data_IF_833198625809
#
_entry.id   IF_833198625809
#
_cell.length_a   1.000
_cell.length_b   1.000
_cell.length_c   1.000
_cell.angle_alpha   90.00
_cell.angle_beta   90.00
_cell.angle_gamma   90.00
#
_symmetry.space_group_name_H-M   'P 1'
#
loop_
_entity.id
_entity.type
_entity.pdbx_description
1 polymer ?
#
# COMPACT_ATOMS: atom_id res chain seq x y z
N UNK A 1 37.85 34.62 20.48
CA UNK A 1 36.77 34.50 21.28
C UNK A 1 35.22 34.27 20.35
N UNK A 2 35.11 33.19 20.79
CA UNK A 2 33.74 32.65 19.47
C UNK A 2 32.69 32.95 21.63
N UNK A 3 31.49 34.08 20.87
CA UNK A 3 30.22 34.21 21.56
C UNK A 3 29.75 32.71 21.63
N UNK A 4 29.37 31.81 22.59
CA UNK A 4 28.41 31.06 23.20
C UNK A 4 27.00 31.33 23.08
N UNK A 5 25.93 31.35 22.14
CA UNK A 5 24.91 31.56 21.95
C UNK A 5 24.09 31.06 22.95
N UNK A 6 23.18 31.63 23.93
CA UNK A 6 22.06 30.79 25.12
C UNK A 6 21.26 29.53 24.29
N UNK A 7 21.06 28.54 24.44
CA UNK A 7 19.93 27.81 24.68
C UNK A 7 18.84 28.02 24.29
N UNK A 8 18.36 29.34 24.84
CA UNK A 8 17.45 29.86 24.61
C UNK A 8 16.87 30.17 23.87
N UNK A 9 17.69 30.80 22.78
CA UNK A 9 17.59 31.83 21.27
C UNK A 9 17.94 30.66 19.95
N UNK A 10 18.25 29.54 20.25
CA UNK A 10 17.97 27.97 19.21
C UNK A 10 16.92 27.54 19.17
N UNK A 11 15.91 27.69 20.25
CA UNK A 11 14.26 27.27 20.23
C UNK A 11 13.81 28.63 19.48
N UNK A 12 14.06 29.81 19.56
CA UNK A 12 13.06 30.48 19.14
C UNK A 12 13.06 30.46 17.64
N UNK A 13 14.42 30.51 16.74
CA UNK A 13 14.80 30.70 15.34
C UNK A 13 14.43 29.08 14.72
N UNK A 14 14.17 28.05 15.39
CA UNK A 14 13.42 26.66 15.19
C UNK A 14 11.95 26.96 14.45
N UNK A 15 11.39 28.00 15.79
CA UNK A 15 9.53 28.21 15.58
C UNK A 15 9.17 29.00 14.64
N UNK A 16 10.10 29.61 14.22
CA UNK A 16 10.01 30.54 12.99
C UNK A 16 10.21 29.61 11.86
N UNK A 17 10.57 28.53 11.52
CA UNK A 17 10.72 28.07 10.55
C UNK A 17 9.66 26.59 10.18
N UNK A 18 9.07 26.74 11.17
CA UNK A 18 7.59 25.39 10.46
C UNK A 18 6.80 26.43 10.55
N UNK A 19 6.34 27.39 11.16
CA UNK A 19 5.51 28.95 10.56
C UNK A 19 5.72 29.10 9.14
N UNK A 20 7.19 29.47 9.04
CA UNK A 20 7.17 29.49 7.23
C UNK A 20 6.63 28.19 6.15
N UNK A 21 6.70 27.32 6.39
CA UNK A 21 6.52 25.90 5.97
C UNK A 21 5.07 25.51 5.61
N UNK A 22 3.93 26.25 6.61
CA UNK A 22 2.43 26.15 6.27
C UNK A 22 2.18 27.49 5.10
N UNK A 23 1.90 27.11 3.50
CA UNK A 23 0.86 28.36 3.12
C UNK A 23 -0.22 28.28 3.83
N UNK A 24 0.23 30.08 4.48
CA UNK A 24 -1.46 31.07 4.69
C UNK A 24 -2.18 29.92 5.52
N UNK A 25 -2.65 29.95 6.80
CA UNK A 25 -3.12 30.95 7.88
C UNK A 25 -4.13 29.81 8.75
N UNK A 26 -3.65 28.66 8.90
CA UNK A 26 -3.60 27.46 9.73
C UNK A 26 -2.99 27.51 10.75
N UNK A 27 -2.79 28.06 11.95
CA UNK A 27 -2.27 27.91 13.20
C UNK A 27 -2.73 26.42 13.91
N UNK A 28 -1.11 25.99 14.20
CA UNK A 28 -1.41 24.70 14.60
C UNK A 28 -1.38 24.68 16.09
N UNK A 29 -3.19 24.03 16.38
CA UNK A 29 -3.56 24.46 17.72
C UNK A 29 -3.05 22.82 18.33
N UNK A 30 -2.25 22.30 17.97
CA UNK A 30 -1.82 21.01 19.11
C UNK A 30 -0.87 21.10 20.16
N UNK A 31 -1.05 20.32 21.31
CA UNK A 31 -1.00 20.57 22.85
C UNK A 31 0.99 20.26 22.16
N UNK A 32 1.42 20.56 23.32
CA UNK A 32 2.93 20.93 23.45
C UNK A 32 3.49 19.40 22.84
N UNK A 33 2.81 17.85 23.50
CA UNK A 33 3.03 17.13 23.40
C UNK A 33 2.90 16.34 21.69
N UNK A 34 1.88 16.95 21.14
CA UNK A 34 1.76 16.51 19.99
C UNK A 34 2.54 16.77 18.88
N UNK A 35 3.38 18.15 18.95
CA UNK A 35 4.44 18.62 18.37
C UNK A 35 6.12 17.92 18.61
N UNK A 36 6.20 17.03 20.21
CA UNK A 36 7.28 16.40 20.22
C UNK A 36 7.38 15.20 19.66
N UNK A 37 5.88 14.17 19.52
CA UNK A 37 5.62 13.07 18.96
C UNK A 37 5.80 13.69 17.41
N UNK A 38 5.78 14.69 16.77
CA UNK A 38 6.02 15.04 15.20
C UNK A 38 7.32 15.35 14.84
N UNK A 39 7.78 15.34 16.03
CA UNK A 39 9.90 15.73 15.52
C UNK A 39 10.48 14.71 16.21
N UNK A 40 9.56 13.18 16.71
CA UNK A 40 10.62 12.43 17.18
C UNK A 40 10.36 11.33 16.31
N UNK A 41 9.71 11.30 15.29
CA UNK A 41 9.23 10.31 14.35
C UNK A 41 9.95 10.05 12.52
N UNK A 42 10.49 10.85 12.70
CA UNK A 42 11.22 10.69 11.28
C UNK A 42 12.71 10.46 11.46
N UNK A 43 13.23 9.56 12.32
CA UNK A 43 14.26 8.75 12.96
C UNK A 43 14.78 7.89 12.02
N UNK A 44 13.97 7.31 11.67
CA UNK A 44 14.28 5.32 10.92
C UNK A 44 14.66 5.30 9.15
N UNK A 45 13.92 6.32 8.54
CA UNK A 45 14.50 6.37 7.41
C UNK A 45 15.34 8.00 7.02
N UNK A 46 16.08 8.72 6.17
CA UNK A 46 16.27 9.66 5.94
C UNK A 46 14.97 10.68 5.04
N UNK A 47 14.31 11.17 5.85
CA UNK A 47 13.22 12.12 4.47
C UNK A 47 13.77 13.13 3.50
N UNK A 48 15.33 12.91 3.75
CA UNK A 48 16.20 13.24 2.72
C UNK A 48 15.97 13.01 0.99
N UNK A 49 14.98 11.88 0.83
CA UNK A 49 15.14 11.25 -0.58
C UNK A 49 13.21 11.05 -0.68
N UNK A 50 12.66 11.67 0.25
CA UNK A 50 11.15 12.00 -0.35
C UNK A 50 11.00 13.59 -0.41
N UNK A 51 10.23 13.69 -1.60
CA UNK A 51 10.13 15.27 -2.23
C UNK A 51 9.40 15.97 -0.81
N UNK A 52 9.20 17.16 -0.88
CA UNK A 52 8.90 17.92 0.39
C UNK A 52 7.72 18.18 0.35
N UNK A 53 6.87 17.38 -0.94
CA UNK A 53 6.11 17.81 -1.25
C UNK A 53 4.73 16.36 -1.02
N UNK A 54 5.63 15.27 -0.52
CA UNK A 54 5.23 14.05 0.26
C UNK A 54 4.08 13.82 1.13
N UNK A 55 4.30 14.83 1.85
CA UNK A 55 3.05 15.41 2.64
C UNK A 55 2.39 17.20 2.96
N UNK A 56 1.72 17.25 2.64
CA UNK A 56 1.33 18.83 2.74
C UNK A 56 0.77 19.34 3.96
N UNK A 57 -0.63 18.40 3.88
CA UNK A 57 -1.45 18.17 5.11
C UNK A 57 -1.25 16.93 6.10
N UNK A 58 -0.77 17.08 8.08
CA UNK A 58 -0.82 15.88 8.29
C UNK A 58 -1.91 15.14 8.29
N UNK A 59 -1.91 13.72 8.38
CA UNK A 59 -2.53 12.81 8.46
C UNK A 59 -3.71 12.27 8.69
N UNK A 60 -3.81 13.09 10.06
CA UNK A 60 -5.27 13.21 10.68
C UNK A 60 -5.70 14.83 9.91
N UNK A 61 -5.92 15.30 9.71
CA UNK A 61 -6.46 16.46 8.78
C UNK A 61 -6.58 16.16 7.28
N UNK A 62 -6.18 15.25 6.30
CA UNK A 62 -6.52 14.83 5.23
C UNK A 62 -7.78 14.21 5.37
N UNK A 63 -8.29 14.86 4.43
CA UNK A 63 -9.50 14.05 3.08
C UNK A 63 -9.24 12.58 2.49
N UNK A 64 -10.16 12.21 2.57
CA UNK A 64 -9.94 10.56 1.85
C UNK A 64 -9.31 10.70 0.26
N UNK A 65 -9.07 11.65 -0.34
CA UNK A 65 -8.59 11.59 -1.61
C UNK A 65 -6.99 12.00 -1.40
N UNK A 66 -6.74 12.85 -0.29
CA UNK A 66 -5.51 13.15 0.19
C UNK A 66 -4.55 12.10 0.98
N UNK A 67 -5.59 11.02 1.90
CA UNK A 67 -5.17 10.14 2.49
C UNK A 67 -4.65 9.07 1.45
N UNK A 68 -5.85 8.64 0.78
CA UNK A 68 -5.21 8.07 -0.60
C UNK A 68 -3.77 7.75 -1.38
N UNK A 69 -3.51 9.58 -1.58
CA UNK A 69 -2.46 9.58 -2.37
C UNK A 69 -1.32 9.15 -1.32
N UNK A 70 -1.56 10.05 -0.28
CA UNK A 70 -0.39 9.53 0.97
C UNK A 70 -0.31 8.42 1.18
N UNK A 71 -1.51 7.47 0.71
CA UNK A 71 -1.13 5.77 1.44
C UNK A 71 -0.60 5.20 -0.39
N UNK A 72 -1.19 5.13 -0.84
CA UNK A 72 -0.48 5.16 -2.59
C UNK A 72 1.11 5.17 -2.78
N UNK A 73 1.48 7.02 -2.38
CA UNK A 73 2.66 7.12 -2.38
C UNK A 73 3.59 6.70 -1.62
N UNK A 74 3.06 6.63 -0.78
CA UNK A 74 4.58 6.03 0.09
C UNK A 74 4.16 4.07 0.21
N UNK A 75 3.40 3.59 -0.08
CA UNK A 75 3.25 2.47 -0.92
C UNK A 75 4.72 2.21 -2.07
N UNK A 76 4.75 3.35 -3.06
CA UNK A 76 5.56 3.19 -3.77
C UNK A 76 6.75 3.78 -3.55
N UNK A 77 6.86 4.70 -2.50
CA UNK A 77 8.32 5.13 -2.09
C UNK A 77 9.14 3.85 -1.16
N UNK A 78 8.29 2.99 -0.71
CA UNK A 78 8.58 1.90 0.36
C UNK A 78 8.53 2.00 1.47
N UNK A 79 7.96 3.05 2.00
CA UNK A 79 8.43 3.54 3.48
C UNK A 79 8.20 2.57 4.29
N UNK A 80 9.41 2.30 5.26
CA UNK A 80 9.16 1.25 6.25
C UNK A 80 8.80 1.69 7.79
N UNK A 81 8.60 2.84 7.82
CA UNK A 81 8.39 3.26 9.47
C UNK A 81 7.00 3.39 9.82
N UNK A 82 6.89 2.09 10.74
CA UNK A 82 5.53 1.56 11.37
C UNK A 82 4.58 3.05 11.90
N UNK A 83 5.17 3.94 12.10
CA UNK A 83 4.04 4.88 13.01
C UNK A 83 3.30 5.64 11.82
N UNK A 84 4.27 6.15 10.41
CA UNK A 84 3.48 6.44 9.40
C UNK A 84 1.95 5.22 8.87
N UNK A 85 2.54 4.17 8.61
CA UNK A 85 1.40 3.58 8.68
C UNK A 85 0.35 3.58 9.01
N UNK A 86 0.68 3.05 10.82
CA UNK A 86 -0.51 3.00 11.97
C UNK A 86 -1.70 4.47 11.79
N UNK A 87 -0.70 5.28 11.39
CA UNK A 87 -1.42 6.67 10.89
C UNK A 87 -2.41 6.62 10.29
N UNK A 88 -1.72 6.11 8.71
CA UNK A 88 -2.51 5.72 7.72
C UNK A 88 -3.67 4.63 7.69
N UNK A 89 -3.32 3.66 8.51
CA UNK A 89 -4.46 2.30 9.55
C UNK A 89 -6.01 3.25 9.92
N UNK A 90 -5.62 3.93 10.92
CA UNK A 90 -6.33 4.79 11.68
C UNK A 90 -7.10 5.75 10.72
N UNK A 91 -6.46 6.57 10.26
CA UNK A 91 -7.43 7.67 9.26
C UNK A 91 -8.43 6.93 8.00
N UNK A 92 -7.66 5.58 7.89
CA UNK A 92 -8.21 5.08 6.41
C UNK A 92 -9.46 4.13 7.31
N UNK A 93 -9.44 3.51 8.76
CA UNK A 93 -10.16 3.16 9.21
C UNK A 93 -11.62 3.88 9.20
N UNK A 94 -11.36 4.84 9.97
CA UNK A 94 -12.35 6.27 9.85
C UNK A 94 -12.77 6.67 8.90
N UNK A 95 -12.16 6.58 7.24
CA UNK A 95 -12.60 7.47 6.29
C UNK A 95 -13.61 6.31 5.70
N UNK A 96 -13.69 4.48 6.17
CA UNK A 96 -13.23 3.69 5.08
C UNK A 96 -14.56 3.45 3.82
N UNK A 97 -15.86 4.40 4.47
CA UNK A 97 -16.59 3.93 3.40
C UNK A 97 -17.04 4.99 1.80
N UNK A 98 -15.75 5.86 1.85
CA UNK A 98 -15.89 7.22 1.02
C UNK A 98 -14.77 5.83 0.06
N UNK A 99 -14.09 5.06 -0.08
CA UNK A 99 -13.51 4.50 -1.19
C UNK A 99 -14.24 3.49 -2.23
N UNK A 100 -13.79 3.60 -3.30
CA UNK A 100 -13.92 2.34 -4.39
C UNK A 100 -13.09 1.52 -4.24
N UNK A 101 -13.94 0.39 -4.87
CA UNK A 101 -13.30 -0.75 -4.60
C UNK A 101 -11.77 -0.98 -5.41
N UNK A 102 -11.72 -0.01 -6.41
CA UNK A 102 -10.40 0.21 -7.49
C UNK A 102 -9.63 1.13 -6.50
N UNK A 103 -9.78 2.02 -5.34
CA UNK A 103 -8.97 2.54 -4.48
C UNK A 103 -8.82 2.06 -3.21
N UNK A 104 -9.58 0.93 -2.70
CA UNK A 104 -9.42 -0.30 -1.70
C UNK A 104 -8.16 -1.38 -2.28
N UNK A 105 -7.93 -1.54 -3.91
CA UNK A 105 -7.08 -2.33 -4.65
C UNK A 105 -5.75 -1.62 -4.44
N UNK A 106 -5.45 -0.56 -4.56
CA UNK A 106 -4.32 0.39 -4.53
C UNK A 106 -3.69 0.51 -2.46
N UNK A 107 -4.91 0.52 -2.18
CA UNK A 107 -4.57 1.12 -0.95
C UNK A 107 -4.43 -0.42 0.00
N UNK A 108 -4.85 -1.51 -0.04
CA UNK A 108 -4.13 -3.06 0.08
C UNK A 108 -2.91 -3.19 -0.27
N UNK A 109 -2.90 -3.11 -1.66
CA UNK A 109 -1.08 -2.88 -2.22
C UNK A 109 -0.18 -2.14 -1.68
N UNK A 110 -0.43 -1.34 -1.18
CA UNK A 110 0.47 0.25 -0.53
C UNK A 110 0.32 -0.70 0.56
N UNK A 111 -0.47 -1.23 0.98
CA UNK A 111 -0.13 -1.69 2.71
C UNK A 111 1.25 -2.90 2.69
N UNK A 112 0.14 -4.04 1.83
CA UNK A 112 1.12 -5.28 1.36
C UNK A 112 2.68 -5.02 0.97
N UNK A 113 2.76 -4.03 0.15
CA UNK A 113 4.53 -3.24 0.02
C UNK A 113 4.89 -2.96 0.71
N UNK A 114 4.31 -2.44 1.85
CA UNK A 114 4.92 -1.99 3.35
C UNK A 114 5.34 -2.74 3.92
N UNK A 115 4.72 -3.87 4.06
CA UNK A 115 4.58 -4.89 4.78
C UNK A 115 4.16 -4.86 6.22
N UNK A 116 3.04 -3.93 6.44
CA UNK A 116 2.26 -3.40 7.48
C UNK A 116 1.04 -4.60 7.96
N UNK A 117 1.57 -5.63 8.88
CA UNK A 117 0.76 -6.06 9.35
C UNK A 117 -0.28 -5.92 10.13
N UNK A 118 -1.71 -5.10 9.96
CA UNK A 118 -2.95 -5.28 10.91
C UNK A 118 -3.62 -5.74 10.57
N UNK A 119 -4.13 -6.74 11.44
CA UNK A 119 -5.51 -8.11 11.55
C UNK A 119 -6.77 -7.12 10.90
N UNK A 120 -6.69 -6.67 11.92
CA UNK A 120 -8.11 -5.12 11.77
C UNK A 120 -8.17 -4.70 10.42
N UNK A 121 -7.55 -3.55 10.07
CA UNK A 121 -7.07 -2.94 9.03
C UNK A 121 -7.56 -4.26 8.09
N UNK A 122 -6.76 -4.94 7.38
CA UNK A 122 -7.13 -6.45 6.20
C UNK A 122 -8.29 -6.72 6.48
N UNK A 123 -8.85 -7.17 7.86
CA UNK A 123 -10.17 -7.64 7.89
C UNK A 123 -11.51 -6.40 7.42
N UNK A 124 -11.22 -5.71 7.63
CA UNK A 124 -12.32 -4.21 7.17
C UNK A 124 -12.02 -4.29 5.60
N UNK A 125 -10.73 -4.26 4.90
CA UNK A 125 -10.51 -4.21 3.34
C UNK A 125 -11.43 -5.52 2.70
N UNK A 126 -11.43 -6.21 3.78
CA UNK A 126 -11.39 -7.56 2.68
C UNK A 126 -13.04 -7.29 2.67
N UNK A 127 -14.13 -7.29 4.29
CA UNK A 127 -15.60 -6.94 4.05
C UNK A 127 -15.58 -5.73 3.23
N UNK A 128 -15.06 -4.75 3.11
CA UNK A 128 -15.84 -3.87 1.85
C UNK A 128 -15.33 -4.52 0.21
N UNK A 129 -14.47 -4.85 0.20
CA UNK A 129 -14.08 -5.87 -1.16
C UNK A 129 -14.78 -6.49 -1.75
N UNK A 130 -15.65 -7.67 -0.18
CA UNK A 130 -16.46 -8.62 -0.77
C UNK A 130 -18.08 -8.18 -1.39
N UNK A 131 -18.07 -6.84 -0.23
CA UNK A 131 -19.52 -6.11 -0.58
C UNK A 131 -19.16 -5.28 -1.93
N UNK A 132 -18.28 -5.21 -2.50
CA UNK A 132 -18.29 -4.44 -3.80
C UNK A 132 -17.20 -5.29 -4.98
N UNK A 133 -16.96 -6.51 -4.63
CA UNK A 133 -16.57 -7.51 -5.52
C UNK A 133 -17.11 -7.36 -7.31
N UNK A 134 -18.19 -7.16 -7.46
CA UNK A 134 -18.77 -6.60 -8.77
C UNK A 134 -18.21 -5.61 -9.79
N UNK A 135 -17.32 -5.00 -8.35
CA UNK A 135 -17.05 -3.30 -9.40
C UNK A 135 -15.29 -4.00 -9.25
N UNK A 136 -15.14 -4.87 -8.99
CA UNK A 136 -13.21 -5.50 -9.28
C UNK A 136 -13.24 -5.69 -10.81
N UNK A 137 -11.76 -5.49 -11.41
CA UNK A 137 -11.69 -6.24 -12.14
C UNK A 137 -11.27 -7.24 -12.27
N UNK A 138 -10.88 -8.62 -13.61
CA UNK A 138 -10.17 -9.08 -13.24
C UNK A 138 -8.27 -9.21 -13.37
N UNK A 139 -8.17 -8.23 -13.12
CA UNK A 139 -6.50 -7.80 -13.17
C UNK A 139 -6.44 -7.21 -11.69
N UNK A 140 -7.71 -6.70 -10.86
CA UNK A 140 -7.40 -6.70 -9.59
C UNK A 140 -6.83 -7.43 -8.65
N UNK A 141 -7.57 -8.74 -8.89
CA UNK A 141 -7.45 -9.65 -7.74
C UNK A 141 -6.30 -10.18 -7.77
N UNK A 142 -5.26 -10.49 -8.93
CA UNK A 142 -4.02 -11.16 -8.27
C UNK A 142 -3.26 -9.98 -7.85
N UNK A 143 -4.06 -8.68 -7.66
CA UNK A 143 -3.14 -7.36 -6.54
C UNK A 143 -3.84 -7.67 -5.24
N UNK A 144 -4.46 -8.32 -4.88
CA UNK A 144 -5.49 -8.47 -4.20
C UNK A 144 -4.59 -9.02 -3.34
N UNK A 145 -4.57 -10.44 -3.41
CA UNK A 145 -4.45 -12.00 -3.05
C UNK A 145 -2.77 -11.93 -3.29
N UNK A 146 -1.71 -11.05 -4.25
CA UNK A 146 -0.63 -11.27 -3.28
C UNK A 146 0.04 -10.16 -1.99
N UNK A 147 -0.99 -8.85 -2.34
CA UNK A 147 -0.77 -7.95 -1.29
C UNK A 147 -1.15 -8.42 0.36
N UNK A 148 -2.20 -9.43 0.10
CA UNK A 148 -2.85 -10.38 1.39
C UNK A 148 -1.42 -11.17 1.69
N UNK A 149 -0.65 -11.80 0.86
CA UNK A 149 0.27 -12.83 0.91
C UNK A 149 1.18 -12.25 1.93
N UNK A 150 1.36 -11.09 1.16
CA UNK A 150 2.70 -10.27 1.40
C UNK A 150 2.77 -10.03 3.11
N UNK A 151 1.75 -10.05 3.88
CA UNK A 151 1.40 -9.25 4.78
C UNK A 151 0.97 -11.06 6.08
N UNK A 152 1.00 -11.81 5.25
CA UNK A 152 0.30 -13.18 5.64
C UNK A 152 -1.03 -13.37 5.85
N UNK A 153 -2.01 -12.26 5.70
CA UNK A 153 -3.46 -11.97 5.54
C UNK A 153 -3.93 -13.35 4.75
N UNK A 154 -4.80 -14.35 5.54
CA UNK A 154 -5.61 -15.29 4.70
C UNK A 154 -7.10 -15.28 5.53
N UNK A 155 -7.57 -14.88 4.96
CA UNK A 155 -9.37 -14.70 4.95
C UNK A 155 -9.83 -15.70 3.71
N UNK A 156 -10.35 -16.83 4.60
CA UNK A 156 -11.14 -18.44 3.37
C UNK A 156 -12.23 -17.77 2.81
N UNK A 157 -12.81 -16.49 2.89
CA UNK A 157 -13.98 -16.19 2.27
C UNK A 157 -13.45 -15.57 1.04
N UNK A 158 -12.71 -14.37 1.24
CA UNK A 158 -12.38 -13.82 0.20
C UNK A 158 -11.34 -14.42 -0.82
N UNK A 159 -10.32 -15.05 -0.31
CA UNK A 159 -9.63 -15.87 -0.96
C UNK A 159 -10.57 -16.73 -1.97
N UNK A 160 -11.30 -17.83 -1.17
CA UNK A 160 -12.18 -18.43 -1.90
C UNK A 160 -12.98 -17.60 -3.24
N UNK A 161 -13.69 -16.30 -3.07
CA UNK A 161 -14.41 -16.08 -3.83
C UNK A 161 -13.63 -15.65 -4.94
N UNK A 162 -12.22 -14.53 -4.52
CA UNK A 162 -11.15 -14.24 -5.20
C UNK A 162 -10.66 -15.44 -6.60
N UNK A 163 -10.74 -16.49 -5.86
CA UNK A 163 -9.71 -17.43 -6.95
C UNK A 163 -11.03 -18.43 -7.54
N UNK A 164 -12.19 -18.66 -7.24
CA UNK A 164 -13.26 -18.90 -7.92
C UNK A 164 -13.59 -18.04 -9.53
N UNK A 165 -13.33 -16.87 -9.22
CA UNK A 165 -13.30 -15.68 -10.32
C UNK A 165 -12.10 -15.74 -11.18
N UNK A 166 -10.97 -16.05 -10.30
CA UNK A 166 -9.76 -16.23 -11.35
C UNK A 166 -9.79 -17.36 -12.14
N UNK A 167 -10.88 -18.16 -11.37
CA UNK A 167 -10.54 -19.85 -12.01
C UNK A 167 -11.27 -19.63 -13.93
N UNK A 168 -12.30 -18.88 -13.57
CA UNK A 168 -13.01 -19.16 -14.91
C UNK A 168 -12.53 -17.59 -15.79
N UNK A 169 -11.81 -16.91 -15.55
CA UNK A 169 -11.15 -16.32 -16.48
C UNK A 169 -9.41 -15.75 -16.24
N UNK A 170 -9.08 -17.17 -16.41
CA UNK A 170 -7.60 -17.38 -15.86
C UNK A 170 -6.63 -16.56 -17.28
N UNK A 171 -7.79 -17.15 -18.42
CA UNK A 171 -7.41 -16.98 -19.97
C UNK A 171 -7.52 -15.17 -20.14
N UNK A 172 -7.78 -14.40 -19.41
CA UNK A 172 -7.92 -12.79 -19.27
C UNK A 172 -6.66 -12.37 -18.78
N UNK A 173 -6.12 -13.14 -18.07
CA UNK A 173 -5.18 -12.60 -17.16
C UNK A 173 -3.45 -12.40 -18.02
N UNK A 174 -2.96 -11.40 -18.26
CA UNK A 174 -1.49 -11.20 -18.71
C UNK A 174 -0.56 -12.19 -17.75
N UNK A 175 0.68 -12.60 -18.25
CA UNK A 175 1.54 -13.58 -17.72
C UNK A 175 2.09 -12.79 -15.98
N UNK A 176 2.13 -11.68 -15.63
CA UNK A 176 1.95 -11.03 -14.64
C UNK A 176 0.89 -11.35 -13.42
N UNK A 177 0.19 -11.37 -13.52
CA UNK A 177 -1.24 -11.53 -13.04
C UNK A 177 -1.31 -13.06 -12.10
N UNK A 178 -0.89 -14.17 -13.44
CA UNK A 178 -0.63 -15.27 -13.06
C UNK A 178 0.56 -15.30 -11.90
N UNK A 179 1.40 -15.06 -12.20
CA UNK A 179 2.93 -14.81 -11.54
C UNK A 179 2.47 -14.99 -10.01
N UNK A 180 1.42 -13.25 -9.95
CA UNK A 180 1.18 -12.84 -8.57
C UNK A 180 -0.02 -13.99 -8.03
N UNK A 181 -1.02 -14.31 -8.76
CA UNK A 181 -2.07 -15.31 -8.15
C UNK A 181 -1.21 -16.53 -7.76
N UNK A 182 -0.65 -17.01 -8.88
CA UNK A 182 0.52 -18.46 -7.87
C UNK A 182 1.01 -18.39 -6.94
N UNK A 183 1.68 -17.10 -7.13
CA UNK A 183 2.51 -16.63 -5.68
C UNK A 183 1.65 -16.37 -4.16
N UNK A 184 0.61 -16.03 -4.42
CA UNK A 184 -0.42 -15.69 -3.14
C UNK A 184 -0.89 -17.16 -3.02
N UNK A 185 -1.22 -18.45 -3.86
CA UNK A 185 -1.49 -19.50 -3.38
C UNK A 185 -1.06 -20.22 -2.76
N UNK A 186 0.47 -20.20 -2.98
CA UNK A 186 1.73 -20.78 -2.24
C UNK A 186 1.71 -20.65 -0.76
N UNK A 187 0.79 -19.32 -0.32
CA UNK A 187 0.87 -19.05 1.12
C UNK A 187 -0.16 -19.42 1.60
N UNK A 188 -1.39 -19.33 1.12
CA UNK A 188 -2.78 -19.76 1.50
C UNK A 188 -3.36 -21.16 1.34
N UNK A 189 -2.73 -22.41 1.01
CA UNK A 189 -2.56 -23.76 1.25
C UNK A 189 -3.73 -24.27 0.03
N UNK A 190 -4.05 -22.94 -0.72
CA UNK A 190 -4.89 -22.99 -1.29
C UNK A 190 -4.80 -23.48 -2.71
N UNK A 191 -3.18 -23.83 -3.36
CA UNK A 191 -2.84 -24.57 -4.69
C UNK A 191 -3.99 -25.65 -5.02
N UNK A 192 -4.58 -26.07 -5.01
CA UNK A 192 -5.48 -26.99 -5.65
C UNK A 192 -6.25 -26.83 -6.76
N UNK A 193 -7.20 -25.28 -6.46
CA UNK A 193 -7.86 -25.38 -7.29
C UNK A 193 -7.50 -24.54 -8.44
N UNK A 194 -6.37 -23.37 -8.26
CA UNK A 194 -5.65 -22.80 -9.31
C UNK A 194 -4.94 -23.68 -9.95
N UNK A 195 -4.49 -24.55 -9.29
CA UNK A 195 -3.23 -25.27 -10.25
C UNK A 195 -3.07 -26.22 -11.13
N UNK A 196 -4.87 -26.64 -11.05
CA UNK A 196 -5.41 -27.49 -12.04
C UNK A 196 -5.55 -26.75 -13.44
N UNK A 197 -6.64 -25.21 -13.41
CA UNK A 197 -7.27 -24.05 -14.62
C UNK A 197 -5.47 -24.03 -14.39
N UNK A 198 -4.49 -23.50 -13.87
CA UNK A 198 -3.25 -22.99 -14.21
C UNK A 198 -2.99 -23.59 -15.32
N UNK A 199 -2.45 -25.03 -14.98
CA UNK A 199 -1.54 -25.80 -15.97
C UNK A 199 -2.23 -26.21 -16.97
N UNK A 200 -3.79 -26.23 -17.29
CA UNK A 200 -4.37 -26.75 -18.66
C UNK A 200 -4.13 -25.20 -19.38
N UNK A 201 -4.37 -23.69 -18.31
CA UNK A 201 -3.80 -23.05 -19.24
C UNK A 201 -2.36 -22.58 -19.91
N UNK A 202 -1.85 -23.03 -18.82
CA UNK A 202 -0.02 -22.71 -19.34
C UNK A 202 0.37 -24.05 -20.57
N UNK A 203 -0.56 -24.92 -20.78
CA UNK A 203 -0.36 -25.43 -22.46
C UNK A 203 -0.49 -24.45 -23.35
N UNK A 204 -0.93 -23.31 -23.45
CA UNK A 204 -1.39 -22.33 -24.22
C UNK A 204 0.28 -21.04 -23.89
N UNK A 205 0.65 -21.22 -23.07
CA UNK A 205 2.06 -20.59 -22.92
C UNK A 205 3.10 -20.94 -23.02
N UNK A 206 3.24 -22.23 -23.13
CA UNK A 206 4.50 -22.97 -23.19
C UNK A 206 4.62 -23.14 -24.53
N UNK A 207 3.97 -23.34 -25.65
CA UNK A 207 3.88 -22.94 -26.74
C UNK A 207 4.80 -21.45 -27.36
N UNK A 208 5.06 -20.42 -26.82
CA UNK A 208 5.46 -19.00 -27.05
C UNK A 208 6.82 -19.07 -26.24
N UNK A 209 7.03 -20.03 -25.00
CA UNK A 209 8.40 -20.04 -24.46
C UNK A 209 9.47 -20.60 -25.11
N UNK A 210 8.45 -21.34 -25.75
CA UNK A 210 9.78 -22.24 -26.66
C UNK A 210 10.19 -21.53 -28.06
N UNK A 211 9.22 -20.81 -28.21
CA UNK A 211 9.21 -19.87 -29.83
C UNK A 211 10.18 -18.85 -29.21
N UNK A 212 10.57 -17.64 -28.13
CA UNK A 212 11.25 -16.82 -27.56
C UNK A 212 12.78 -17.24 -27.51
N UNK A 213 13.23 -18.53 -27.19
CA UNK A 213 14.20 -19.18 -26.96
C UNK A 213 14.78 -19.74 -27.96
N UNK A 214 13.86 -19.62 -29.17
CA UNK A 214 14.75 -20.12 -30.63
C UNK A 214 15.14 -18.57 -31.03
N UNK A 215 14.98 -17.51 -30.69
CA UNK A 215 15.31 -16.19 -31.34
C UNK A 215 16.58 -15.55 -30.82
N UNK A 216 17.19 -16.31 -29.94
CA UNK A 216 18.18 -15.89 -29.32
C UNK A 216 19.86 -16.39 -29.50
N UNK A 217 19.79 -17.58 -30.92
CA UNK A 217 20.72 -18.62 -30.89
C UNK A 217 20.98 -18.13 -32.31
N UNK A 218 20.63 -17.29 -33.04
CA UNK A 218 20.27 -16.88 -34.48
C UNK A 218 20.66 -15.04 -35.06
N UNK A 219 22.30 -14.40 -34.12
CA UNK A 219 22.43 -12.87 -34.55
C UNK A 219 23.71 -12.62 -33.89
#
# INVERSE_FOLDING_TARGET
>A
MVPTLCSRCIHSLRCSYLDSLLPYGRRFFGTRQERHEYTSHFKTIPLSSLSKDFITVPIHHQDYRELLKTIVKGGKASISNKNFWKKCAKAFLYNRHHFTAKELVKIVNAFGRAKYDDPVLFNQIASLLLENQQNLSITDIPIILHACSEVGYHNKELFGRLYSVLSENVDRLGRHGIVMAIHAAKSAESLDILSRRILESVQVFTVEVSVMCNYKMSL
#
